data_IF_994862712434
#
_entry.id   IF_994862712434
#
_cell.length_a   1.000
_cell.length_b   1.000
_cell.length_c   1.000
_cell.angle_alpha   90.00
_cell.angle_beta   90.00
_cell.angle_gamma   90.00
#
_symmetry.space_group_name_H-M   'P 1'
#
loop_
_entity.id
_entity.type
_entity.pdbx_description
1 polymer ?
#
# COMPACT_ATOMS: atom_id res chain seq x y z
N UNK A 1 -34.85 4.28 9.63
CA UNK A 1 -35.70 3.76 8.53
C UNK A 1 -35.03 2.93 7.38
N UNK A 2 -36.17 1.20 8.04
CA UNK A 2 -35.43 -0.04 7.27
C UNK A 2 -35.80 0.16 5.82
N UNK A 3 -35.59 0.00 4.86
CA UNK A 3 -36.51 -0.75 3.60
C UNK A 3 -36.15 -2.30 3.62
N UNK A 4 -36.96 -2.42 3.47
CA UNK A 4 -37.23 -4.80 3.49
C UNK A 4 -37.41 -4.20 2.04
N UNK A 5 -36.28 -5.08 1.15
CA UNK A 5 -36.93 -5.05 -0.25
C UNK A 5 -36.95 -6.74 -0.03
N UNK A 6 -38.18 -7.47 -0.11
CA UNK A 6 -38.60 -8.68 -0.09
C UNK A 6 -38.14 -9.47 -1.98
N UNK A 7 -36.77 -9.86 -1.66
CA UNK A 7 -36.41 -10.42 -2.80
C UNK A 7 -37.51 -12.49 -3.11
N UNK A 8 -38.30 -12.84 -4.41
CA UNK A 8 -38.79 -13.79 -4.23
C UNK A 8 -38.01 -15.04 -4.47
N UNK A 9 -36.63 -15.38 -3.98
CA UNK A 9 -35.89 -16.12 -4.26
C UNK A 9 -35.53 -16.55 -2.51
N UNK A 10 -36.13 -16.90 -2.28
CA UNK A 10 -36.63 -17.72 -0.58
C UNK A 10 -35.00 -18.01 0.00
N UNK A 11 -33.93 -17.67 -0.36
CA UNK A 11 -32.63 -17.52 0.27
C UNK A 11 -33.19 -16.14 1.48
N UNK A 12 -32.81 -16.69 2.75
CA UNK A 12 -32.78 -15.31 3.29
C UNK A 12 -31.00 -14.94 4.00
N UNK A 13 -30.65 -15.02 2.87
CA UNK A 13 -29.29 -13.99 2.84
C UNK A 13 -28.94 -12.93 3.61
N UNK A 14 -29.07 -13.27 4.89
CA UNK A 14 -28.98 -12.24 5.91
C UNK A 14 -28.20 -11.14 5.14
N UNK A 15 -28.61 -9.88 4.57
CA UNK A 15 -27.30 -8.75 3.98
C UNK A 15 -26.97 -8.21 5.63
N UNK A 16 -25.92 -8.93 6.25
CA UNK A 16 -25.23 -8.27 7.44
C UNK A 16 -25.21 -6.77 7.17
N UNK A 17 -25.58 -5.68 6.79
CA UNK A 17 -25.48 -4.84 6.75
C UNK A 17 -24.33 -4.27 7.27
N UNK A 18 -23.34 -4.55 6.28
CA UNK A 18 -21.41 -4.27 6.52
C UNK A 18 -21.47 -3.06 6.54
N UNK A 19 -21.71 -2.33 7.67
CA UNK A 19 -21.47 -1.03 7.90
C UNK A 19 -20.18 -0.27 7.49
N UNK A 20 -20.76 0.02 6.15
CA UNK A 20 -19.60 0.20 5.22
C UNK A 20 -17.98 0.23 5.73
N UNK A 21 -17.32 -0.56 6.11
CA UNK A 21 -15.80 0.07 6.69
C UNK A 21 -15.13 0.88 5.78
N UNK A 22 -15.52 1.10 4.44
CA UNK A 22 -14.96 2.22 3.67
C UNK A 22 -14.71 3.57 4.24
N UNK A 23 -15.25 3.75 4.97
CA UNK A 23 -15.60 5.15 5.69
C UNK A 23 -13.96 5.35 6.97
N UNK A 24 -13.93 4.05 7.34
CA UNK A 24 -12.36 4.25 8.76
C UNK A 24 -11.34 3.78 7.28
N UNK A 25 -11.82 3.27 6.30
CA UNK A 25 -10.63 3.10 5.86
C UNK A 25 -9.55 4.21 5.51
N UNK A 26 -10.65 4.95 4.54
CA UNK A 26 -10.40 6.08 3.58
C UNK A 26 -9.17 7.06 4.62
N UNK A 27 -10.12 7.31 6.49
CA UNK A 27 -9.20 7.81 7.28
C UNK A 27 -8.00 7.67 7.69
N UNK A 28 -7.62 5.98 8.07
CA UNK A 28 -6.62 5.65 8.47
C UNK A 28 -5.09 5.64 7.05
N UNK A 29 -6.05 5.59 5.84
CA UNK A 29 -4.54 5.87 4.79
C UNK A 29 -4.80 7.18 4.94
N UNK A 30 -5.31 8.02 4.79
CA UNK A 30 -5.45 9.86 4.52
C UNK A 30 -4.04 9.60 5.62
N UNK A 31 -4.65 9.06 7.16
CA UNK A 31 -3.58 9.71 8.33
C UNK A 31 -1.87 9.07 8.43
N UNK A 32 -1.99 8.12 7.64
CA UNK A 32 -0.47 7.56 7.23
C UNK A 32 0.22 8.06 6.77
N UNK A 33 -0.79 8.35 5.07
CA UNK A 33 0.12 9.71 4.31
C UNK A 33 0.63 10.64 4.88
N UNK A 34 0.03 11.39 5.54
CA UNK A 34 0.40 12.33 6.71
C UNK A 34 1.33 12.40 7.44
N UNK A 35 1.32 11.08 7.80
CA UNK A 35 2.28 10.57 9.28
C UNK A 35 4.01 10.66 8.89
N UNK A 36 3.57 9.81 7.50
CA UNK A 36 4.92 9.68 6.79
C UNK A 36 6.01 10.99 6.55
N UNK A 37 5.46 11.89 6.11
CA UNK A 37 6.16 12.82 5.84
C UNK A 37 6.67 13.76 6.74
N UNK A 38 5.73 13.87 7.87
CA UNK A 38 5.20 14.42 9.14
C UNK A 38 6.40 13.76 10.24
N UNK A 39 6.70 12.64 10.61
CA UNK A 39 7.85 11.41 11.05
C UNK A 39 9.05 11.85 10.63
N UNK A 40 9.29 12.40 8.98
CA UNK A 40 10.67 12.64 8.21
C UNK A 40 11.35 13.90 8.75
N UNK A 41 10.17 14.29 8.51
CA UNK A 41 10.67 16.32 8.74
C UNK A 41 11.24 16.27 10.21
N UNK A 42 10.68 15.27 11.38
CA UNK A 42 10.75 15.20 12.38
C UNK A 42 12.16 14.33 13.12
N UNK A 43 12.35 13.32 11.93
CA UNK A 43 13.67 12.67 11.88
C UNK A 43 15.11 13.68 11.86
N UNK A 44 14.85 14.19 10.40
CA UNK A 44 15.53 15.16 10.10
C UNK A 44 16.18 16.34 11.61
N UNK A 45 15.19 17.02 11.98
CA UNK A 45 15.20 17.94 13.12
C UNK A 45 15.63 17.35 14.56
N UNK A 46 15.52 15.71 14.89
CA UNK A 46 16.21 14.76 15.36
C UNK A 46 17.84 14.82 15.17
N UNK A 47 17.78 14.79 14.04
CA UNK A 47 19.41 14.33 13.31
C UNK A 47 20.23 15.40 13.77
N UNK A 48 19.99 16.72 13.48
CA UNK A 48 20.80 17.67 13.58
C UNK A 48 20.67 18.12 15.29
N UNK A 49 19.79 17.79 15.86
CA UNK A 49 19.93 18.12 17.35
C UNK A 49 20.80 17.01 17.73
N UNK A 50 20.67 16.32 16.92
CA UNK A 50 21.79 14.96 18.15
C UNK A 50 23.30 15.33 17.36
N UNK A 51 23.57 16.04 16.61
CA UNK A 51 25.01 16.77 16.10
C UNK A 51 25.47 17.79 16.96
N UNK A 52 24.51 18.42 17.05
CA UNK A 52 24.90 19.64 18.17
C UNK A 52 24.95 19.38 19.28
N UNK A 53 24.41 18.64 19.76
CA UNK A 53 24.47 17.79 21.30
C UNK A 53 25.78 16.68 21.78
N UNK A 54 26.68 17.00 20.49
CA UNK A 54 28.24 16.01 20.85
C UNK A 54 27.73 14.28 20.86
N UNK A 55 26.81 14.05 20.54
CA UNK A 55 26.00 12.40 20.10
C UNK A 55 26.25 12.38 18.49
N UNK A 56 28.01 12.26 18.31
CA UNK A 56 27.60 11.95 16.75
C UNK A 56 27.95 10.83 15.86
N UNK A 57 27.78 9.96 16.57
CA UNK A 57 27.34 8.13 16.34
C UNK A 57 26.02 8.28 16.18
N UNK A 58 25.07 8.67 17.01
CA UNK A 58 23.57 8.78 17.18
C UNK A 58 22.85 9.55 16.17
N UNK A 59 23.49 10.89 16.07
CA UNK A 59 23.22 11.80 14.49
C UNK A 59 23.37 11.25 13.06
N UNK A 60 25.02 10.68 13.33
CA UNK A 60 24.94 9.76 11.56
C UNK A 60 23.76 8.41 11.34
N UNK A 61 23.38 8.00 12.68
CA UNK A 61 22.88 6.74 12.66
C UNK A 61 20.90 6.83 12.05
N UNK A 62 20.61 8.73 13.05
CA UNK A 62 19.48 9.29 12.75
C UNK A 62 19.09 9.94 11.46
N UNK A 63 20.47 11.02 10.82
CA UNK A 63 20.56 10.99 9.27
C UNK A 63 20.80 9.74 8.68
N UNK A 64 21.36 8.56 8.37
CA UNK A 64 21.13 7.50 7.81
C UNK A 64 19.68 6.73 7.97
N UNK A 65 18.99 6.75 8.88
CA UNK A 65 17.63 6.89 9.00
C UNK A 65 16.42 7.66 8.16
N UNK A 66 16.67 8.92 8.18
CA UNK A 66 15.79 10.00 7.79
C UNK A 66 15.89 10.03 6.70
N UNK A 67 17.52 9.73 5.86
CA UNK A 67 17.39 9.65 4.54
C UNK A 67 16.94 8.27 3.91
N UNK A 68 17.01 7.07 4.57
CA UNK A 68 16.00 5.91 4.26
C UNK A 68 14.63 6.25 4.11
N UNK A 69 14.07 6.69 5.15
CA UNK A 69 12.60 7.35 5.38
C UNK A 69 12.18 8.27 4.10
N UNK A 70 13.03 9.42 3.49
CA UNK A 70 12.91 10.06 2.30
C UNK A 70 12.52 9.18 1.34
N UNK A 71 13.46 8.16 1.39
CA UNK A 71 13.26 6.88 -0.16
C UNK A 71 12.49 6.25 -0.09
N UNK A 72 11.53 5.95 1.35
CA UNK A 72 10.39 4.84 1.43
C UNK A 72 9.62 5.72 1.34
N UNK A 73 9.25 6.88 2.01
CA UNK A 73 7.48 7.84 1.91
C UNK A 73 7.96 8.13 0.40
N UNK A 74 8.91 8.76 -0.58
CA UNK A 74 9.15 9.28 -1.70
C UNK A 74 8.85 8.00 -3.16
N UNK A 75 8.53 6.84 -2.47
CA UNK A 75 8.18 5.60 -3.35
C UNK A 75 7.09 5.80 -3.78
N UNK A 76 5.76 6.11 -3.66
CA UNK A 76 4.81 5.88 -4.31
C UNK A 76 4.47 7.34 -4.87
N UNK A 77 5.39 8.14 -4.71
CA UNK A 77 5.60 9.39 -5.35
C UNK A 77 6.00 9.59 -6.81
N UNK A 78 7.04 8.23 -7.12
CA UNK A 78 8.23 8.16 -7.98
C UNK A 78 7.00 6.90 -8.50
N UNK A 79 6.36 6.15 -8.02
CA UNK A 79 5.30 4.95 -8.40
C UNK A 79 4.35 6.07 -9.77
N UNK A 80 4.22 7.26 -9.62
CA UNK A 80 3.32 8.23 -10.33
C UNK A 80 3.84 8.18 -11.66
N UNK A 81 5.41 8.67 -11.94
CA UNK A 81 6.40 9.37 -12.54
C UNK A 81 6.51 7.92 -13.65
N UNK A 82 6.18 8.26 -14.90
CA UNK A 82 5.91 7.52 -16.19
C UNK A 82 7.54 7.25 -16.51
N UNK A 83 8.57 7.83 -16.14
CA UNK A 83 9.59 8.04 -16.46
C UNK A 83 10.74 6.89 -15.91
N UNK A 84 10.02 6.64 -14.95
CA UNK A 84 10.83 5.39 -13.94
C UNK A 84 10.36 4.00 -14.73
N UNK A 85 9.33 4.08 -15.91
CA UNK A 85 9.18 3.05 -16.00
C UNK A 85 9.54 2.30 -17.44
N UNK A 86 10.68 3.11 -17.90
CA UNK A 86 11.37 2.83 -19.03
C UNK A 86 12.41 1.78 -18.17
N UNK A 87 12.89 0.80 -19.34
CA UNK A 87 13.63 -0.65 -19.02
C UNK A 87 15.31 0.20 -19.38
N UNK A 88 15.48 1.02 -18.42
CA UNK A 88 16.57 1.42 -17.78
C UNK A 88 17.32 0.83 -16.38
N UNK A 89 18.56 0.71 -16.44
CA UNK A 89 18.97 0.41 -15.10
C UNK A 89 18.64 1.04 -13.67
N UNK A 90 17.98 2.22 -13.57
CA UNK A 90 17.59 3.00 -12.91
C UNK A 90 16.27 2.39 -12.33
N UNK A 91 15.43 2.17 -13.43
CA UNK A 91 14.08 1.83 -13.48
C UNK A 91 13.82 -0.13 -12.55
N UNK A 92 15.26 -0.67 -12.84
CA UNK A 92 15.09 -1.91 -12.30
C UNK A 92 16.09 -2.01 -10.83
N UNK A 93 16.48 -0.92 -10.40
CA UNK A 93 16.89 -0.76 -9.15
C UNK A 93 14.91 -0.54 -8.35
N UNK A 94 14.68 0.74 -9.21
CA UNK A 94 13.27 1.42 -9.07
C UNK A 94 12.01 0.19 -8.49
N UNK A 95 12.09 -1.00 -9.84
CA UNK A 95 11.57 -2.74 -9.58
C UNK A 95 11.60 -3.01 -7.93
N UNK A 96 13.11 -3.06 -8.02
CA UNK A 96 13.30 -4.28 -6.79
C UNK A 96 12.60 -3.30 -5.24
N UNK A 97 12.92 -2.01 -5.13
CA UNK A 97 12.33 -1.15 -4.36
C UNK A 97 11.35 -0.99 -4.20
N UNK A 98 10.16 -0.99 -5.20
CA UNK A 98 8.55 -1.24 -5.14
C UNK A 98 8.22 -2.58 -4.86
N UNK A 99 9.31 -3.47 -5.03
CA UNK A 99 8.46 -4.90 -4.04
C UNK A 99 8.76 -5.16 -3.26
N UNK A 100 9.04 -3.74 -2.07
CA UNK A 100 9.43 -3.92 -0.51
C UNK A 100 7.50 -3.58 -0.58
N UNK A 101 7.03 -4.88 -0.21
CA UNK A 101 5.30 -4.48 0.03
C UNK A 101 5.20 -3.97 1.36
N UNK A 102 4.06 -3.45 1.70
CA UNK A 102 3.64 -2.41 2.90
C UNK A 102 4.38 -3.25 4.29
N UNK A 103 3.83 -4.54 4.32
CA UNK A 103 4.37 -5.29 5.64
C UNK A 103 5.66 -5.03 5.62
N UNK A 104 7.06 -5.74 4.32
CA UNK A 104 8.15 -5.65 5.01
C UNK A 104 9.11 -4.69 5.55
N UNK A 105 8.32 -3.05 4.81
CA UNK A 105 8.38 -1.95 5.02
C UNK A 105 8.17 -1.33 6.70
N UNK A 106 7.03 -2.04 7.35
CA UNK A 106 6.11 -2.07 8.57
C UNK A 106 7.66 -2.65 9.65
N UNK A 107 8.12 -3.98 8.79
CA UNK A 107 9.12 -4.57 9.63
C UNK A 107 10.96 -3.68 9.91
N UNK A 108 10.95 -3.02 8.66
CA UNK A 108 12.32 -2.12 8.49
C UNK A 108 11.98 -1.43 9.78
N UNK A 109 10.96 -0.64 9.69
CA UNK A 109 11.02 0.35 10.39
C UNK A 109 10.77 -0.09 12.45
N UNK A 110 10.27 -1.43 12.14
CA UNK A 110 10.44 -1.90 13.51
C UNK A 110 11.35 -2.08 14.07
N UNK A 111 12.49 -2.70 13.24
CA UNK A 111 14.10 -3.10 13.41
C UNK A 111 14.77 -1.81 13.99
N UNK A 112 14.79 -0.95 13.05
CA UNK A 112 15.19 0.32 13.10
C UNK A 112 15.20 1.07 14.44
N UNK A 113 13.64 1.09 15.01
CA UNK A 113 12.88 1.26 16.03
C UNK A 113 13.79 0.69 17.49
N UNK A 114 14.17 -0.83 17.49
CA UNK A 114 14.72 -1.31 18.02
C UNK A 114 16.17 -1.32 18.05
N UNK A 115 16.77 -0.93 17.36
CA UNK A 115 18.38 -0.25 17.30
C UNK A 115 18.67 0.85 17.49
N UNK A 116 17.59 2.07 17.30
CA UNK A 116 17.59 3.42 18.06
C UNK A 116 17.56 2.96 19.47
N UNK A 117 16.46 2.16 20.56
CA UNK A 117 16.22 2.09 21.61
C UNK A 117 17.58 1.61 22.16
N UNK A 118 18.32 0.77 21.36
CA UNK A 118 19.06 -0.12 21.91
C UNK A 118 20.47 0.33 22.37
N UNK A 119 20.75 1.31 20.94
CA UNK A 119 22.09 2.31 20.86
C UNK A 119 21.54 3.65 21.59
N UNK A 120 20.92 3.70 21.87
CA UNK A 120 20.32 5.32 22.32
C UNK A 120 20.14 4.93 23.92
N UNK A 121 19.72 4.11 24.66
CA UNK A 121 19.33 3.84 26.00
C UNK A 121 18.33 4.97 26.15
N UNK A 122 17.71 4.92 27.66
CA UNK A 122 17.22 6.09 28.15
C UNK A 122 17.96 8.04 28.22
N UNK A 123 19.64 7.69 28.05
CA UNK A 123 20.00 8.95 28.14
C UNK A 123 20.35 9.64 26.78
N UNK A 124 20.00 9.50 26.22
CA UNK A 124 20.03 9.92 24.55
C UNK A 124 18.61 10.08 24.23
N UNK A 125 18.25 11.53 24.46
CA UNK A 125 16.64 11.97 24.36
C UNK A 125 16.43 11.82 22.79
N UNK A 126 17.58 12.52 21.69
CA UNK A 126 17.22 12.31 20.54
C UNK A 126 16.42 11.00 19.62
N UNK A 127 17.30 9.80 20.55
CA UNK A 127 17.03 8.74 19.81
C UNK A 127 16.28 7.81 20.35
N UNK A 128 15.66 8.06 21.51
CA UNK A 128 14.32 7.56 22.01
C UNK A 128 13.25 8.14 21.37
N UNK A 129 13.18 9.34 21.42
CA UNK A 129 12.41 10.29 20.48
C UNK A 129 11.78 9.67 19.01
N UNK A 130 13.14 9.58 18.68
CA UNK A 130 13.03 8.82 17.10
C UNK A 130 12.59 7.28 16.76
N UNK A 131 13.57 6.67 17.89
CA UNK A 131 12.98 5.71 17.83
C UNK A 131 11.16 5.19 18.18
N UNK A 132 10.78 5.83 19.22
CA UNK A 132 9.23 6.14 19.32
C UNK A 132 8.50 6.46 17.95
N UNK A 133 8.94 7.43 17.43
CA UNK A 133 8.44 8.12 16.08
C UNK A 133 8.47 6.79 14.93
N UNK A 134 9.44 5.91 15.19
CA UNK A 134 9.79 5.05 13.91
C UNK A 134 8.75 3.83 14.32
N UNK A 135 8.51 3.77 15.82
CA UNK A 135 7.68 2.54 16.33
C UNK A 135 6.10 3.25 16.32
N UNK A 136 5.94 4.17 16.25
CA UNK A 136 3.86 4.45 15.82
C UNK A 136 4.34 4.18 14.80
N UNK A 137 4.86 4.80 13.66
CA UNK A 137 5.01 4.57 12.15
C UNK A 137 5.18 3.31 11.65
N UNK A 138 5.99 2.25 12.54
CA UNK A 138 5.93 0.83 12.38
C UNK A 138 4.42 -0.24 12.68
N UNK A 139 3.75 0.18 13.48
CA UNK A 139 2.45 0.44 14.01
C UNK A 139 1.09 0.47 12.76
N UNK A 140 1.58 1.94 12.28
CA UNK A 140 0.48 2.15 11.50
C UNK A 140 0.44 1.52 10.15
N UNK A 141 1.78 1.58 9.64
CA UNK A 141 2.37 0.74 8.65
C UNK A 141 2.28 -1.05 8.45
N UNK A 142 1.94 -1.45 9.74
CA UNK A 142 1.46 -3.07 10.18
C UNK A 142 -0.05 -2.98 9.94
N UNK A 143 -1.03 -2.00 10.79
CA UNK A 143 -2.17 -2.00 10.85
C UNK A 143 -2.23 -1.79 9.29
N UNK A 144 -2.12 -0.76 8.13
CA UNK A 144 -2.37 -0.74 7.01
C UNK A 144 -2.52 -2.57 6.36
N UNK A 145 -1.00 -2.96 6.69
CA UNK A 145 -0.54 -4.31 5.67
C UNK A 145 -1.38 -5.32 6.49
N UNK A 146 -1.89 -5.90 7.72
CA UNK A 146 -2.86 -6.89 8.21
C UNK A 146 -4.00 -6.86 7.57
N UNK A 147 -4.75 -5.85 7.09
CA UNK A 147 -5.70 -5.29 6.82
C UNK A 147 -6.04 -5.95 4.87
N UNK A 148 -5.41 -5.24 4.53
CA UNK A 148 -4.70 -6.09 2.57
C UNK A 148 -5.22 -7.73 2.57
N UNK A 149 -4.29 -8.02 3.44
CA UNK A 149 -4.62 -9.73 3.87
C UNK A 149 -5.65 -10.25 3.84
N UNK A 150 -7.34 -10.29 4.40
CA UNK A 150 -8.08 -10.12 4.80
C UNK A 150 -8.98 -9.78 4.02
N UNK A 151 -8.92 -9.34 2.47
CA UNK A 151 -9.77 -9.00 1.47
C UNK A 151 -9.27 -9.62 0.11
N UNK A 152 -8.59 -11.06 0.49
CA UNK A 152 -8.52 -12.18 -0.89
C UNK A 152 -10.02 -12.12 -1.36
N UNK A 153 -10.17 -12.24 -2.69
CA UNK A 153 -11.66 -11.96 -3.03
C UNK A 153 -11.91 -13.23 -2.69
N UNK A 154 -13.32 -13.62 -2.25
CA UNK A 154 -14.16 -14.58 -2.37
C UNK A 154 -14.19 -15.32 -3.37
N UNK A 155 -13.41 -16.64 -4.03
CA UNK A 155 -13.38 -16.86 -5.40
C UNK A 155 -14.51 -17.22 -5.20
N UNK A 156 -14.90 -16.68 -6.82
CA UNK A 156 -16.77 -16.66 -6.24
C UNK A 156 -16.59 -17.84 -7.68
N UNK A 157 -17.54 -18.46 -6.58
CA UNK A 157 -17.71 -20.05 -6.88
C UNK A 157 -18.42 -20.89 -7.97
N UNK A 158 -19.18 -19.66 -8.37
CA UNK A 158 -20.22 -19.56 -9.22
C UNK A 158 -19.59 -19.63 -10.69
N UNK A 159 -18.15 -19.42 -11.04
CA UNK A 159 -18.22 -19.73 -12.33
C UNK A 159 -17.35 -21.02 -12.51
N UNK A 160 -17.15 -22.00 -11.58
CA UNK A 160 -16.72 -23.33 -11.27
C UNK A 160 -18.06 -24.59 -11.92
N UNK A 161 -19.43 -24.20 -11.94
CA UNK A 161 -20.24 -25.42 -12.01
C UNK A 161 -21.21 -24.75 -12.76
N UNK A 162 -20.28 -24.76 -13.95
CA UNK A 162 -21.26 -25.25 -15.15
C UNK A 162 -20.99 -26.30 -15.87
N UNK A 163 -21.52 -27.59 -15.50
CA UNK A 163 -21.02 -29.11 -16.10
C UNK A 163 -22.22 -28.81 -17.99
N UNK A 164 -21.30 -28.56 -18.41
CA UNK A 164 -21.85 -28.83 -19.57
C UNK A 164 -20.97 -28.83 -20.86
N UNK A 165 -19.87 -27.50 -20.64
CA UNK A 165 -19.67 -27.29 -22.46
C UNK A 165 -18.60 -28.23 -22.86
N UNK A 166 -18.99 -29.61 -23.54
CA UNK A 166 -17.93 -30.42 -24.22
C UNK A 166 -17.34 -29.53 -25.32
N UNK A 167 -16.51 -30.21 -25.97
CA UNK A 167 -15.64 -29.53 -27.28
C UNK A 167 -16.21 -30.18 -28.20
N UNK A 168 -17.65 -29.66 -28.66
CA UNK A 168 -18.17 -29.74 -29.95
C UNK A 168 -17.45 -29.67 -30.87
N UNK A 169 -16.25 -30.53 -31.45
CA UNK A 169 -16.17 -30.77 -33.02
C UNK A 169 -16.98 -30.31 -34.30
N UNK A 170 -17.33 -29.59 -34.40
CA UNK A 170 -18.52 -29.00 -35.08
C UNK A 170 -17.85 -28.28 -36.43
N UNK A 171 -17.40 -28.51 -37.59
CA UNK A 171 -17.71 -27.83 -38.70
C UNK A 171 -18.60 -27.53 -39.45
N UNK A 172 -19.33 -26.66 -39.49
CA UNK A 172 -20.48 -25.71 -40.53
C UNK A 172 -20.06 -25.07 -41.07
N UNK A 173 -20.27 -24.46 -42.10
CA UNK A 173 -19.72 -24.09 -43.76
C UNK A 173 -20.19 -22.64 -43.20
N UNK A 174 -19.68 -21.61 -43.89
CA UNK A 174 -19.15 -20.45 -44.27
C UNK A 174 -20.71 -19.69 -44.09
N UNK A 175 -20.99 -18.79 -43.22
CA UNK A 175 -21.67 -17.33 -42.71
C UNK A 175 -21.27 -16.02 -42.76
N UNK A 176 -20.90 -15.26 -43.80
CA UNK A 176 -19.60 -14.15 -44.01
C UNK A 176 -20.92 -13.06 -43.40
N UNK A 177 -20.37 -13.16 -41.60
CA UNK A 177 -21.20 -11.88 -41.01
C UNK A 177 -19.96 -11.30 -40.88
N UNK A 178 -20.48 -9.83 -41.67
CA UNK A 178 -19.25 -8.17 -42.07
C UNK A 178 -19.58 -8.27 -40.05
N UNK A 179 -18.19 -8.21 -39.70
CA UNK A 179 -17.71 -7.78 -38.28
C UNK A 179 -18.80 -5.63 -38.49
N UNK A 180 -19.43 -5.55 -37.92
CA UNK A 180 -19.22 -3.99 -37.34
C UNK A 180 -18.35 -3.73 -36.48
N UNK A 181 -17.22 -2.96 -37.35
CA UNK A 181 -16.04 -2.44 -36.84
C UNK A 181 -16.25 -1.45 -35.68
N UNK A 182 -16.21 -2.15 -34.29
CA UNK A 182 -16.50 -1.51 -32.99
C UNK A 182 -15.22 -0.95 -32.10
N UNK A 183 -14.40 -0.22 -33.49
CA UNK A 183 -13.13 0.76 -33.01
C UNK A 183 -13.68 1.67 -31.67
N UNK A 184 -14.24 0.74 -30.30
CA UNK A 184 -14.19 1.15 -29.30
C UNK A 184 -12.88 1.47 -28.78
N UNK A 185 -12.09 2.54 -29.04
CA UNK A 185 -10.73 3.33 -28.50
C UNK A 185 -11.47 3.31 -26.87
N UNK A 186 -10.61 2.39 -26.28
CA UNK A 186 -10.57 2.62 -24.76
C UNK A 186 -9.83 3.41 -24.62
N UNK A 187 -10.85 4.69 -24.37
CA UNK A 187 -9.63 6.33 -24.24
C UNK A 187 -9.45 5.99 -22.56
N UNK A 188 -7.88 6.56 -22.36
CA UNK A 188 -7.23 6.13 -21.63
C UNK A 188 -7.71 7.67 -20.92
N UNK A 189 -8.28 7.10 -19.29
CA UNK A 189 -8.80 8.32 -18.24
C UNK A 189 -7.13 9.41 -18.52
N UNK A 190 -7.64 10.35 -18.80
CA UNK A 190 -6.59 11.43 -18.48
C UNK A 190 -7.18 12.02 -17.54
N UNK A 191 -5.75 11.91 -16.67
CA UNK A 191 -5.50 13.00 -15.70
C UNK A 191 -5.78 13.95 -15.66
N UNK A 192 -7.26 14.51 -14.78
CA UNK A 192 -7.29 15.77 -14.08
C UNK A 192 -7.10 15.89 -12.80
N UNK A 193 -6.17 16.33 -12.15
CA UNK A 193 -5.74 15.96 -10.52
C UNK A 193 -4.34 15.63 -10.02
#
# INVERSE_FOLDING_TARGET
MTIFLENTFGDTAVLKTYRNPAWIYSHITIFCRVLGPLVMVAMWALAVTAFTLIYAASGIFLLFVAILLVFQEFSWLFGRIQAVKRDNWMGNCWRAFVWFDSWKRSLEYFVFAIVAFVIGGFSTWPLFVGGGLLLILAIAYLLKARRFTKIEPLKNPAVESLPGTNPFTGSLPGNSYTSPRSDIEWGSPASKY
#
